data_IF_757582321330
#
_entry.id   IF_757582321330
#
_cell.length_a   1.000
_cell.length_b   1.000
_cell.length_c   1.000
_cell.angle_alpha   90.00
_cell.angle_beta   90.00
_cell.angle_gamma   90.00
#
_symmetry.space_group_name_H-M   'P 1'
#
loop_
_entity.id
_entity.type
_entity.pdbx_description
1 polymer ?
#
# COMPACT_ATOMS: atom_id res chain seq x y z
N UNK A 1 -17.59 15.42 -0.29
CA UNK A 1 -15.66 14.98 -0.08
C UNK A 1 -15.28 14.08 -0.80
N UNK A 2 -14.22 14.01 -1.70
CA UNK A 2 -14.41 13.13 -2.51
C UNK A 2 -14.31 11.45 -1.98
N UNK A 3 -14.42 10.97 -2.70
CA UNK A 3 -14.10 9.16 -2.03
C UNK A 3 -13.21 8.03 -2.50
N UNK A 4 -12.62 7.82 -1.77
CA UNK A 4 -11.14 6.99 -2.17
C UNK A 4 -11.02 5.77 -1.58
N UNK A 5 -10.22 5.01 -2.42
CA UNK A 5 -9.62 3.70 -1.68
C UNK A 5 -8.03 4.01 -1.60
N UNK A 6 -7.83 3.10 -0.15
CA UNK A 6 -6.67 3.54 -0.19
C UNK A 6 -5.69 1.97 -0.23
N UNK A 7 -4.50 2.42 -1.05
CA UNK A 7 -4.05 0.81 -1.18
C UNK A 7 -2.65 0.74 -0.56
N UNK A 8 -2.36 -0.39 -0.42
CA UNK A 8 -0.78 -0.41 0.21
C UNK A 8 -0.20 -1.99 -0.22
N UNK A 9 0.24 -1.75 -0.90
CA UNK A 9 1.39 -2.88 -1.83
C UNK A 9 2.51 -3.27 -0.79
N UNK A 10 2.86 -4.62 -0.45
CA UNK A 10 3.92 -4.79 -0.26
C UNK A 10 5.00 -4.54 -0.68
N UNK A 11 6.28 -4.36 -0.55
CA UNK A 11 7.93 -4.35 -1.20
C UNK A 11 7.77 -5.28 -2.72
N UNK A 12 8.56 -4.69 -3.73
CA UNK A 12 8.70 -5.41 -5.03
C UNK A 12 7.94 -5.16 -6.13
N UNK A 13 8.48 -4.82 -7.20
CA UNK A 13 7.65 -4.00 -8.30
C UNK A 13 6.90 -5.03 -8.66
N UNK A 14 6.89 -6.75 -8.26
CA UNK A 14 5.47 -7.42 -8.82
C UNK A 14 4.36 -7.19 -8.11
N UNK A 15 4.36 -6.97 -7.00
CA UNK A 15 3.46 -6.55 -5.92
C UNK A 15 2.61 -4.99 -6.31
N UNK A 16 3.96 -4.01 -6.43
CA UNK A 16 3.51 -2.84 -6.92
C UNK A 16 2.80 -2.75 -8.10
N UNK A 17 3.18 -3.50 -8.92
CA UNK A 17 2.31 -3.39 -10.78
C UNK A 17 0.53 -3.72 -10.38
N UNK A 18 0.70 -5.01 -9.55
CA UNK A 18 0.01 -5.59 -9.42
C UNK A 18 -1.63 -4.98 -8.93
N UNK A 19 -0.87 -4.11 -7.48
CA UNK A 19 -2.15 -3.62 -7.33
C UNK A 19 -2.53 -1.76 -7.75
N UNK A 20 -1.13 -1.47 -8.89
CA UNK A 20 -1.77 -0.66 -9.72
C UNK A 20 -3.02 -0.97 -10.85
N UNK A 21 -2.42 -2.58 -10.89
CA UNK A 21 -3.54 -2.72 -12.39
C UNK A 21 -4.99 -3.01 -11.74
N UNK A 22 -4.95 -3.06 -10.52
CA UNK A 22 -6.19 -2.89 -9.25
C UNK A 22 -6.72 -1.67 -9.04
N UNK A 23 -5.73 -0.85 -9.08
CA UNK A 23 -6.51 0.69 -8.91
C UNK A 23 -6.79 1.28 -10.25
N UNK A 24 -6.22 0.86 -11.31
CA UNK A 24 -6.78 0.80 -12.87
C UNK A 24 -8.22 0.75 -12.56
N UNK A 25 -8.31 -0.54 -12.21
CA UNK A 25 -9.97 -1.04 -12.55
C UNK A 25 -10.91 -0.47 -11.33
N UNK A 26 -10.09 0.16 -10.08
CA UNK A 26 -11.45 0.49 -9.05
C UNK A 26 -11.83 1.98 -9.35
N UNK A 27 -10.64 2.72 -10.41
CA UNK A 27 -10.90 4.16 -10.74
C UNK A 27 -12.25 4.20 -12.07
N UNK A 28 -12.54 3.20 -12.50
CA UNK A 28 -13.66 2.99 -13.58
C UNK A 28 -14.84 3.29 -12.90
N UNK A 29 -14.70 2.44 -11.46
CA UNK A 29 -16.02 2.65 -10.31
C UNK A 29 -16.14 4.37 -9.54
N UNK A 30 -15.42 5.16 -10.38
CA UNK A 30 -15.67 6.33 -9.64
C UNK A 30 -15.26 6.84 -8.38
N UNK A 31 -14.32 5.75 -8.10
CA UNK A 31 -13.32 5.97 -6.62
C UNK A 31 -11.90 6.81 -7.04
N UNK A 32 -11.60 7.61 -6.23
CA UNK A 32 -10.21 7.88 -6.60
C UNK A 32 -9.34 7.00 -5.62
N UNK A 33 -7.99 6.58 -6.22
CA UNK A 33 -7.28 5.77 -5.30
C UNK A 33 -5.92 6.26 -5.10
N UNK A 34 -5.51 6.13 -3.58
CA UNK A 34 -4.48 6.66 -2.89
C UNK A 34 -3.46 5.26 -2.73
N UNK A 35 -2.23 4.92 -3.43
CA UNK A 35 -1.12 4.00 -3.16
C UNK A 35 -0.22 4.48 -1.89
N UNK A 36 -0.24 4.23 -1.12
CA UNK A 36 0.99 3.94 -0.27
C UNK A 36 2.27 3.47 -0.72
N UNK A 37 3.58 3.77 -0.54
CA UNK A 37 4.66 3.16 -0.91
C UNK A 37 5.89 3.51 0.39
N UNK A 38 6.12 2.32 0.61
CA UNK A 38 7.47 2.26 1.76
C UNK A 38 8.73 2.78 0.97
N UNK A 39 9.56 3.53 1.70
CA UNK A 39 10.85 4.10 1.62
C UNK A 39 11.98 3.91 2.04
N UNK A 40 12.78 3.01 1.23
CA UNK A 40 13.99 2.66 2.15
C UNK A 40 14.20 1.01 1.72
N UNK A 41 13.85 0.16 2.15
CA UNK A 41 14.22 -1.63 1.85
C UNK A 41 13.96 -1.69 0.99
N UNK A 42 14.22 -2.20 -0.15
CA UNK A 42 13.74 -3.42 -1.17
C UNK A 42 13.18 -2.05 -2.38
N UNK A 43 13.83 -0.31 -1.57
CA UNK A 43 13.52 0.76 -2.77
C UNK A 43 14.11 0.70 -3.85
N UNK A 44 13.94 0.71 -5.08
CA UNK A 44 14.79 1.14 -6.74
C UNK A 44 14.12 2.40 -7.30
N UNK A 45 14.79 2.90 -8.11
CA UNK A 45 14.86 4.46 -9.01
C UNK A 45 13.74 4.13 -9.85
N UNK A 46 13.50 2.52 -10.25
CA UNK A 46 12.93 2.36 -11.61
C UNK A 46 11.00 2.35 -11.32
N UNK A 47 10.77 2.18 -9.48
CA UNK A 47 9.62 2.72 -8.98
C UNK A 47 9.10 3.80 -9.68
N UNK A 48 9.82 5.04 -8.94
CA UNK A 48 9.39 6.30 -8.77
C UNK A 48 9.34 6.46 -11.00
N UNK A 49 9.80 5.94 -11.38
CA UNK A 49 9.84 6.13 -12.93
C UNK A 49 8.18 5.38 -13.65
N UNK A 50 7.84 4.04 -12.66
CA UNK A 50 6.49 3.36 -13.09
C UNK A 50 5.53 4.91 -12.60
N UNK A 51 5.49 4.79 -11.25
CA UNK A 51 4.49 5.49 -10.66
C UNK A 51 4.24 7.32 -11.74
N UNK A 52 5.45 7.63 -11.92
CA UNK A 52 5.39 8.82 -12.54
C UNK A 52 4.91 9.00 -13.95
N UNK A 53 4.94 7.46 -14.74
CA UNK A 53 4.29 7.41 -15.95
C UNK A 53 2.66 6.86 -15.45
N UNK A 54 2.10 6.57 -14.72
CA UNK A 54 1.05 5.67 -13.95
C UNK A 54 0.28 7.24 -13.94
N UNK A 55 0.90 8.25 -12.99
CA UNK A 55 0.33 9.47 -12.67
C UNK A 55 0.06 10.39 -14.01
N UNK A 56 1.19 10.57 -14.70
CA UNK A 56 0.56 11.44 -16.00
C UNK A 56 -0.42 10.97 -16.85
N UNK A 57 -1.07 9.19 -16.55
CA UNK A 57 -2.33 8.65 -17.53
C UNK A 57 -3.66 8.67 -17.04
N UNK A 58 -3.39 8.32 -15.25
CA UNK A 58 -4.46 8.15 -14.46
C UNK A 58 -4.55 9.33 -13.58
N UNK A 59 -5.37 10.55 -13.83
CA UNK A 59 -5.49 11.41 -12.60
C UNK A 59 -6.22 11.15 -11.26
N UNK A 60 -6.98 10.19 -11.42
CA UNK A 60 -7.83 9.91 -10.05
C UNK A 60 -6.38 8.79 -9.25
N UNK A 61 -5.38 8.29 -9.55
CA UNK A 61 -4.48 7.19 -9.02
C UNK A 61 -3.53 8.59 -8.40
N UNK A 62 -3.20 8.53 -7.56
CA UNK A 62 -2.13 9.29 -6.78
C UNK A 62 -1.28 8.17 -5.91
N UNK A 63 0.11 8.69 -5.89
CA UNK A 63 1.06 7.90 -5.06
C UNK A 63 1.58 8.70 -4.03
N UNK A 64 1.55 8.10 -2.51
CA UNK A 64 2.18 8.81 -1.26
C UNK A 64 3.24 7.93 -1.07
N UNK A 65 4.55 8.41 -0.96
CA UNK A 65 5.05 7.81 0.13
C UNK A 65 5.84 8.05 1.27
N UNK A 66 5.73 6.87 2.19
CA UNK A 66 5.72 6.67 3.69
C UNK A 66 7.70 7.70 4.27
N UNK A 67 7.55 8.24 5.16
CA UNK A 67 8.73 8.42 5.31
C UNK A 67 9.85 7.29 5.30
N UNK A 68 11.08 7.26 5.01
CA UNK A 68 12.22 6.75 5.28
C UNK A 68 12.36 5.85 6.67
N UNK A 69 12.34 4.62 6.37
CA UNK A 69 12.19 3.47 7.46
C UNK A 69 13.26 2.28 7.29
N UNK A 70 13.78 1.78 8.27
CA UNK A 70 14.70 0.28 8.07
C UNK A 70 14.12 -0.62 8.39
N UNK A 71 14.60 -1.74 8.50
CA UNK A 71 14.03 -2.88 9.21
C UNK A 71 14.76 -2.93 10.70
N UNK A 72 14.65 -3.74 11.04
CA UNK A 72 14.89 -3.96 12.69
C UNK A 72 16.34 -4.37 12.68
N UNK A 73 17.73 -3.65 13.02
CA UNK A 73 18.59 -4.24 13.04
C UNK A 73 19.01 -5.72 13.53
N UNK A 74 18.27 -6.21 14.63
CA UNK A 74 18.18 -7.42 15.11
C UNK A 74 17.19 -8.55 13.92
N UNK A 75 16.88 -7.96 13.13
CA UNK A 75 16.64 -8.97 12.10
C UNK A 75 17.24 -9.62 11.20
N UNK A 76 17.65 -10.95 10.96
CA UNK A 76 18.77 -11.71 10.75
C UNK A 76 18.36 -12.38 9.10
N UNK A 77 17.27 -12.97 9.26
CA UNK A 77 16.58 -13.92 7.58
C UNK A 77 16.18 -12.29 7.04
N UNK A 78 16.81 -12.64 5.10
CA UNK A 78 15.43 -11.94 4.98
C UNK A 78 13.61 -11.79 5.07
N UNK A 79 13.48 -12.43 5.10
CA UNK A 79 11.71 -12.60 5.60
C UNK A 79 11.68 -11.92 7.44
N UNK A 80 12.24 -11.89 7.70
CA UNK A 80 12.58 -11.01 9.07
C UNK A 80 12.83 -9.41 9.21
N UNK A 81 13.59 -8.97 8.27
CA UNK A 81 13.92 -7.94 7.53
C UNK A 81 12.45 -7.11 6.80
N UNK A 82 12.19 -8.47 5.97
CA UNK A 82 10.94 -7.66 5.22
C UNK A 82 9.88 -7.28 6.25
N UNK A 83 8.91 -8.72 6.87
CA UNK A 83 8.27 -8.32 8.03
C UNK A 83 8.56 -7.44 9.46
N UNK A 84 9.63 -7.36 9.36
CA UNK A 84 9.97 -6.09 10.14
C UNK A 84 10.23 -4.39 10.09
N UNK A 85 10.64 -4.41 8.65
CA UNK A 85 10.25 -3.10 7.35
C UNK A 85 8.80 -2.71 7.58
N UNK A 86 8.00 -3.98 7.24
CA UNK A 86 6.64 -3.26 7.08
C UNK A 86 5.76 -3.13 8.38
N UNK A 87 6.16 -3.61 9.54
CA UNK A 87 5.61 -3.51 10.97
C UNK A 87 6.11 -1.84 11.57
N UNK A 88 7.56 -1.61 10.95
CA UNK A 88 8.24 -0.37 11.52
C UNK A 88 7.31 0.81 10.54
N UNK A 89 6.48 0.37 9.33
CA UNK A 89 6.07 1.46 8.78
C UNK A 89 4.31 1.65 8.91
N UNK A 90 3.82 0.72 10.07
CA UNK A 90 2.47 0.68 10.55
C UNK A 90 1.97 2.06 10.84
N UNK A 91 2.62 2.60 11.91
CA UNK A 91 2.62 4.01 12.20
C UNK A 91 2.29 4.81 11.29
N UNK A 92 3.20 4.81 10.45
CA UNK A 92 3.44 6.40 9.67
C UNK A 92 2.12 5.48 8.28
N UNK A 93 1.45 4.60 7.96
CA UNK A 93 0.49 4.07 7.50
C UNK A 93 -0.84 4.47 8.57
N UNK A 94 -0.96 4.46 9.58
CA UNK A 94 -2.24 4.72 10.54
C UNK A 94 -1.98 6.71 10.14
N UNK A 95 -0.64 7.12 10.21
CA UNK A 95 -0.70 8.98 10.08
C UNK A 95 -1.18 9.26 9.09
N UNK A 96 -0.68 8.54 7.83
CA UNK A 96 -1.33 8.69 6.87
C UNK A 96 -2.78 8.53 6.60
N UNK A 97 -3.37 7.48 6.57
CA UNK A 97 -4.69 7.49 6.56
C UNK A 97 -5.37 8.25 7.62
N UNK A 98 -5.05 8.47 8.53
CA UNK A 98 -5.85 9.93 9.33
C UNK A 98 -5.94 10.91 8.52
N UNK A 99 -4.35 11.07 8.04
CA UNK A 99 -4.65 12.77 6.97
C UNK A 99 -5.12 12.59 5.72
N UNK A 100 -5.54 11.66 5.32
CA UNK A 100 -6.53 11.43 4.07
C UNK A 100 -8.02 11.56 4.62
N UNK A 101 -8.17 10.85 5.64
CA UNK A 101 -9.79 11.00 5.90
C UNK A 101 -10.09 12.66 6.70
N UNK A 102 -9.30 13.39 6.68
CA UNK A 102 -9.87 14.79 7.31
C UNK A 102 -9.95 15.46 5.68
N UNK A 103 -9.81 14.95 4.45
CA UNK A 103 -9.86 15.64 3.08
C UNK A 103 -10.65 14.58 2.36
N UNK A 104 -10.98 13.04 2.64
CA UNK A 104 -11.37 12.32 1.71
C UNK A 104 -12.38 11.06 2.41
N UNK A 105 -13.14 10.96 1.84
CA UNK A 105 -13.78 9.49 2.49
C UNK A 105 -13.14 8.71 2.09
N UNK A 106 -12.91 8.01 2.78
CA UNK A 106 -12.16 6.57 2.90
C UNK A 106 -12.75 5.16 2.88
N UNK A 107 -12.81 4.72 1.64
CA UNK A 107 -14.50 3.74 1.65
C UNK A 107 -13.77 2.50 1.34
N UNK A 108 -12.13 2.02 1.97
CA UNK A 108 -11.72 0.96 1.36
C UNK A 108 -10.40 1.31 2.33
N UNK A 109 -9.39 0.33 2.48
CA UNK A 109 -7.92 0.01 3.10
C UNK A 109 -8.04 -1.38 2.37
N UNK A 110 -6.96 -1.33 0.91
CA UNK A 110 -6.69 -2.68 0.24
C UNK A 110 -4.93 -2.74 0.80
N UNK A 111 -5.10 -3.90 1.30
CA UNK A 111 -3.52 -4.53 1.82
C UNK A 111 -3.39 -5.73 0.87
N UNK A 112 -1.82 -5.47 0.72
CA UNK A 112 -1.41 -6.87 0.23
C UNK A 112 -1.28 -7.91 1.98
N UNK A 113 -0.94 -9.37 1.05
CA UNK A 113 -1.07 -10.32 2.59
C UNK A 113 -0.03 -10.06 3.46
N UNK A 114 1.49 -9.64 2.97
CA UNK A 114 2.78 -9.67 3.57
C UNK A 114 1.80 -8.52 4.50
N UNK A 115 1.15 -7.11 4.54
CA UNK A 115 0.69 -6.19 5.08
C UNK A 115 -0.01 -6.06 6.52
N UNK A 116 -0.06 -7.40 6.85
CA UNK A 116 -1.44 -7.71 7.64
C UNK A 116 -1.02 -6.72 8.76
N UNK A 117 0.22 -6.84 9.31
CA UNK A 117 0.67 -5.51 10.13
C UNK A 117 0.09 -4.04 10.36
N UNK A 118 -0.45 -3.78 9.47
CA UNK A 118 -1.02 -2.03 9.12
C UNK A 118 -2.60 -2.61 9.24
N UNK A 119 -3.16 -3.65 9.43
CA UNK A 119 -4.84 -3.58 9.48
C UNK A 119 -5.11 -3.22 10.31
N UNK A 120 -4.68 -2.56 11.44
CA UNK A 120 -5.12 -2.13 12.89
C UNK A 120 -5.37 -0.76 12.42
N UNK A 121 -4.36 -0.27 11.85
CA UNK A 121 -4.34 1.62 11.21
C UNK A 121 -5.73 1.77 10.77
N UNK A 122 -6.03 0.70 10.00
CA UNK A 122 -7.49 1.55 9.70
C UNK A 122 -8.83 1.09 10.32
N UNK A 123 -8.61 -0.29 10.49
CA UNK A 123 -10.00 -0.88 11.26
C UNK A 123 -10.16 -0.13 12.75
N UNK A 124 -9.18 0.38 13.35
CA UNK A 124 -9.04 1.37 14.44
C UNK A 124 -9.84 3.03 13.94
N UNK A 125 -10.14 2.88 12.88
CA UNK A 125 -10.89 4.23 12.30
C UNK A 125 -12.38 4.10 11.92
N UNK A 126 -13.17 2.47 11.86
CA UNK A 126 -13.72 1.80 11.01
C UNK A 126 -13.63 1.60 9.82
N UNK A 127 -12.82 1.90 9.11
CA UNK A 127 -12.36 2.01 7.67
C UNK A 127 -12.60 0.05 7.05
N UNK A 128 -12.97 -0.40 6.23
CA UNK A 128 -12.80 -1.59 5.75
C UNK A 128 -11.71 -2.03 5.57
N UNK A 129 -10.96 -3.33 5.93
CA UNK A 129 -10.07 -3.42 5.09
C UNK A 129 -9.99 -4.97 4.11
N UNK A 130 -9.47 -4.96 3.40
CA UNK A 130 -9.75 -6.29 2.35
C UNK A 130 -8.06 -6.66 1.87
N UNK A 131 -7.93 -7.65 1.53
CA UNK A 131 -6.86 -8.42 1.44
C UNK A 131 -6.48 -8.61 -0.24
N UNK A 132 -5.88 -8.01 -1.07
CA UNK A 132 -5.61 -8.38 -1.85
C UNK A 132 -3.85 -9.56 -2.18
N UNK A 133 -4.43 -10.96 -2.58
CA UNK A 133 -3.07 -11.27 -2.59
C UNK A 133 -2.64 -11.45 -3.91
N UNK A 134 -1.93 -10.80 -4.05
CA UNK A 134 -1.23 -10.82 -5.45
C UNK A 134 -0.20 -12.32 -6.55
N UNK A 135 -0.51 -12.98 -6.12
CA UNK A 135 -0.38 -14.27 -6.39
C UNK A 135 -1.70 -15.53 -6.57
N UNK A 136 -1.21 -16.77 -7.16
CA UNK A 136 -2.35 -17.46 -7.49
C UNK A 136 -3.34 -18.32 -6.65
N UNK A 137 -4.13 -18.36 -6.47
CA UNK A 137 -5.35 -19.42 -5.47
C UNK A 137 -4.67 -20.79 -5.33
N UNK A 138 -3.76 -21.05 -5.89
CA UNK A 138 -2.91 -22.68 -5.77
C UNK A 138 -2.05 -22.32 -4.39
N UNK A 139 -1.45 -21.08 -5.06
CA UNK A 139 -0.35 -20.53 -3.80
C UNK A 139 -0.86 -19.95 -2.25
N UNK A 140 -1.83 -19.66 -2.62
CA UNK A 140 -2.97 -18.98 -1.23
C UNK A 140 -3.56 -20.43 -0.72
N UNK A 141 -3.86 -21.63 -1.09
CA UNK A 141 -4.10 -22.43 -0.70
C UNK A 141 -3.12 -23.86 0.13
N UNK A 142 -2.04 -23.39 0.02
CA UNK A 142 -1.18 -23.96 0.18
C UNK A 142 -0.86 -23.78 2.35
#
# INVERSE_FOLDING_TARGET
>A
MEETVVMFPAEGIGHIVAMVELAKLIQTHRFSVTVLLTTGFLDHPSIDDYIRRISAVHSSISFLRLPPTTPATTAVSFGDKFFSFIKRNAPHVATTLTQISKTAIVKAFVIDLFCASTMESASSMGIPVYFFFTSGAAILAL
#
